data_IF_983989203011
#
_entry.id   IF_983989203011
#
_cell.length_a   1.000
_cell.length_b   1.000
_cell.length_c   1.000
_cell.angle_alpha   90.00
_cell.angle_beta   90.00
_cell.angle_gamma   90.00
#
_symmetry.space_group_name_H-M   'P 1'
#
loop_
_entity.id
_entity.type
_entity.pdbx_description
1 polymer ?
#
# COMPACT_ATOMS: atom_id res chain seq x y z
N UNK A 1 -48.49 38.96 -19.59
CA UNK A 1 -47.79 37.05 -19.97
C UNK A 1 -46.48 37.16 -19.66
N UNK A 2 -46.05 37.25 -18.28
CA UNK A 2 -44.27 37.65 -18.26
C UNK A 2 -44.03 35.94 -17.96
N UNK A 3 -42.96 36.47 -18.53
CA UNK A 3 -42.32 34.78 -18.35
C UNK A 3 -41.34 35.46 -17.19
N UNK A 4 -41.45 34.56 -15.78
CA UNK A 4 -39.80 34.84 -14.80
C UNK A 4 -39.00 33.49 -15.32
N UNK A 5 -37.62 33.83 -16.02
CA UNK A 5 -36.92 32.74 -15.86
C UNK A 5 -35.97 32.85 -14.23
N UNK A 6 -35.89 31.71 -13.79
CA UNK A 6 -35.26 31.33 -12.42
C UNK A 6 -33.84 30.83 -13.10
N UNK A 7 -33.02 31.50 -12.87
CA UNK A 7 -31.83 31.47 -13.09
C UNK A 7 -31.09 31.08 -11.58
N UNK A 8 -31.09 29.38 -11.80
CA UNK A 8 -30.57 28.82 -10.42
C UNK A 8 -29.18 28.84 -10.62
N UNK A 9 -28.31 29.62 -9.67
CA UNK A 9 -27.32 29.79 -9.09
C UNK A 9 -26.75 28.36 -8.36
N UNK A 10 -25.59 27.87 -9.05
CA UNK A 10 -25.00 26.40 -8.46
C UNK A 10 -23.65 26.74 -7.69
N UNK A 11 -24.46 26.99 -6.20
CA UNK A 11 -23.37 27.52 -5.78
C UNK A 11 -21.93 26.48 -5.66
N UNK A 12 -20.71 26.42 -6.27
CA UNK A 12 -20.18 25.59 -5.85
C UNK A 12 -19.01 26.01 -4.89
N UNK A 13 -19.34 25.27 -3.56
CA UNK A 13 -18.78 25.53 -2.76
C UNK A 13 -16.62 25.02 -2.40
N UNK A 14 -16.29 25.97 -3.33
CA UNK A 14 -15.00 25.70 -2.82
C UNK A 14 -14.15 26.11 -0.96
N UNK A 15 -14.67 24.79 -0.57
CA UNK A 15 -14.07 25.06 0.60
C UNK A 15 -12.54 24.68 0.62
N UNK A 16 -12.31 25.88 1.06
CA UNK A 16 -10.80 26.53 1.68
C UNK A 16 -10.10 25.92 2.57
N UNK A 17 -9.74 25.13 2.49
CA UNK A 17 -9.25 24.45 4.01
C UNK A 17 -8.24 25.24 4.11
N UNK A 18 -7.72 26.21 4.72
CA UNK A 18 -6.89 26.86 5.62
C UNK A 18 -6.10 26.25 6.71
N UNK A 19 -5.03 25.28 5.89
CA UNK A 19 -4.41 24.20 6.47
C UNK A 19 -3.35 25.11 7.28
N UNK A 20 -3.27 25.50 8.29
CA UNK A 20 -2.21 26.87 8.71
C UNK A 20 -0.70 25.93 9.13
N UNK A 21 0.17 26.14 8.03
CA UNK A 21 1.40 25.89 7.75
C UNK A 21 1.75 25.13 7.48
N UNK A 22 2.65 24.80 6.27
CA UNK A 22 2.70 23.57 5.21
C UNK A 22 2.75 22.16 5.51
N UNK A 23 2.35 21.57 6.20
CA UNK A 23 2.66 20.62 7.12
C UNK A 23 0.95 19.95 6.66
N UNK A 24 1.14 18.74 6.18
CA UNK A 24 -0.31 17.66 6.01
C UNK A 24 0.16 16.54 6.74
N UNK A 25 -0.54 15.75 7.64
CA UNK A 25 -0.66 14.62 8.31
C UNK A 25 -1.95 13.93 8.14
N UNK A 26 -1.41 12.72 8.11
CA UNK A 26 -2.52 11.71 7.36
C UNK A 26 -1.98 10.37 7.04
N UNK A 27 -2.92 9.56 6.29
CA UNK A 27 -2.51 7.77 6.16
C UNK A 27 -2.55 8.00 4.44
N UNK A 28 -1.86 7.37 3.98
CA UNK A 28 -1.48 7.22 2.84
C UNK A 28 -2.77 6.30 2.38
N UNK A 29 -3.59 6.72 1.34
CA UNK A 29 -4.56 6.29 0.36
C UNK A 29 -3.98 5.74 -1.13
N UNK A 30 -3.20 6.65 -1.58
CA UNK A 30 -3.11 6.12 -3.15
C UNK A 30 -1.81 6.57 -2.78
N UNK A 31 -1.07 6.00 -3.93
CA UNK A 31 0.56 6.57 -4.36
C UNK A 31 0.74 6.33 -6.12
N UNK A 32 1.20 6.80 -6.71
CA UNK A 32 1.48 7.19 -8.25
C UNK A 32 2.87 7.62 -8.15
N UNK A 33 3.84 7.37 -9.64
CA UNK A 33 4.81 8.22 -9.50
C UNK A 33 4.66 9.55 -9.58
N UNK A 34 3.46 10.31 -10.02
CA UNK A 34 3.30 11.75 -9.70
C UNK A 34 2.59 12.11 -9.08
N UNK A 35 2.05 11.49 -8.07
CA UNK A 35 0.48 12.13 -6.81
C UNK A 35 0.59 10.90 -5.92
N UNK A 36 0.50 12.05 -4.94
CA UNK A 36 -0.08 10.96 -3.18
C UNK A 36 -1.25 11.83 -2.79
N UNK A 37 -2.06 10.98 -2.46
CA UNK A 37 -3.01 11.23 -1.96
C UNK A 37 -3.12 10.47 -0.17
N UNK A 38 -3.50 11.51 0.40
CA UNK A 38 -3.51 11.32 1.82
C UNK A 38 -4.73 11.32 2.39
N UNK A 39 -5.54 10.71 3.58
CA UNK A 39 -6.41 11.18 3.99
C UNK A 39 -5.95 11.61 5.05
N UNK A 40 -6.08 12.65 5.34
CA UNK A 40 -5.48 13.88 6.63
C UNK A 40 -6.47 13.23 7.76
N UNK A 41 -5.93 13.99 8.91
CA UNK A 41 -6.20 13.49 10.46
C UNK A 41 -7.87 14.23 10.45
N UNK A 42 -8.67 15.05 9.76
CA UNK A 42 -9.81 15.81 9.85
C UNK A 42 -10.52 14.84 8.72
N UNK A 43 -10.25 13.55 7.91
CA UNK A 43 -10.64 12.96 7.39
C UNK A 43 -10.92 13.30 5.72
N UNK A 44 -10.51 14.72 5.04
CA UNK A 44 -10.54 14.93 3.99
C UNK A 44 -9.74 14.65 2.87
N UNK A 45 -9.95 14.05 1.92
CA UNK A 45 -8.62 13.30 0.93
C UNK A 45 -7.81 14.48 0.09
N UNK A 46 -6.62 14.66 0.17
CA UNK A 46 -5.98 15.89 -0.45
C UNK A 46 -5.12 15.23 -1.31
N UNK A 47 -5.43 15.34 -2.56
CA UNK A 47 -4.28 15.19 -3.70
C UNK A 47 -2.93 16.10 -3.79
N UNK A 48 -1.94 15.23 -3.82
CA UNK A 48 -0.07 16.35 -3.20
C UNK A 48 0.34 15.64 -4.53
N UNK A 49 0.71 16.79 -5.40
CA UNK A 49 1.74 16.30 -6.44
C UNK A 49 2.94 16.17 -5.80
N UNK A 50 3.80 15.33 -6.60
CA UNK A 50 5.25 14.57 -6.48
C UNK A 50 5.99 15.51 -7.88
N UNK A 51 7.00 15.33 -7.60
CA UNK A 51 8.05 16.25 -8.24
C UNK A 51 9.36 15.56 -8.20
N UNK A 52 10.24 16.32 -8.96
CA UNK A 52 11.78 15.75 -9.07
C UNK A 52 12.36 16.09 -7.95
N UNK A 53 12.22 16.89 -6.73
CA UNK A 53 12.53 17.78 -6.20
C UNK A 53 12.17 17.45 -4.44
N UNK A 54 11.08 16.58 -4.92
CA UNK A 54 9.92 15.95 -3.69
C UNK A 54 11.03 14.58 -3.02
N UNK A 55 11.30 14.74 -1.77
CA UNK A 55 12.29 14.05 -1.00
C UNK A 55 11.34 13.45 0.28
N UNK A 56 11.35 12.36 0.05
CA UNK A 56 11.13 10.99 1.03
C UNK A 56 11.88 10.50 2.15
N UNK A 57 11.50 10.79 3.11
CA UNK A 57 12.58 10.15 5.07
C UNK A 57 11.23 9.36 5.37
N UNK A 58 12.16 7.74 5.76
CA UNK A 58 11.39 6.94 6.56
C UNK A 58 12.35 6.62 8.05
N UNK A 59 11.68 6.97 8.53
CA UNK A 59 12.55 7.20 9.94
C UNK A 59 13.45 7.77 10.26
N UNK A 60 13.87 8.87 9.50
CA UNK A 60 14.68 9.97 9.41
C UNK A 60 15.59 9.63 8.47
N UNK A 61 15.80 8.51 8.32
CA UNK A 61 16.83 8.45 7.09
C UNK A 61 16.31 8.50 5.54
N UNK A 62 17.22 9.12 4.40
CA UNK A 62 16.68 9.43 3.27
C UNK A 62 16.01 7.86 2.50
N UNK A 63 15.04 8.09 1.60
CA UNK A 63 14.63 7.08 1.44
C UNK A 63 13.67 7.45 -0.02
N UNK A 64 12.95 6.31 -0.91
CA UNK A 64 12.31 6.82 -1.81
C UNK A 64 10.67 6.88 -1.62
N UNK A 65 9.90 7.31 -3.18
CA UNK A 65 8.86 6.62 -3.35
C UNK A 65 8.31 5.44 -3.07
N UNK A 66 8.90 4.32 -3.67
CA UNK A 66 8.73 3.43 -3.97
C UNK A 66 8.86 2.54 -2.07
N UNK A 67 9.83 2.83 -1.61
CA UNK A 67 9.84 2.60 -0.03
C UNK A 67 8.52 2.95 0.68
N UNK A 68 7.41 3.78 0.47
CA UNK A 68 6.46 4.05 1.18
C UNK A 68 5.15 3.52 0.74
N UNK A 69 4.65 2.19 1.89
CA UNK A 69 3.64 1.68 1.77
C UNK A 69 2.39 2.58 1.24
N UNK A 70 1.20 2.34 1.11
CA UNK A 70 0.16 2.50 0.79
C UNK A 70 -0.59 1.66 2.43
N UNK A 71 -1.14 3.25 3.48
CA UNK A 71 -1.66 2.57 4.32
C UNK A 71 -0.53 3.33 5.29
N UNK A 72 0.83 3.63 5.18
CA UNK A 72 1.60 4.53 5.99
C UNK A 72 1.01 5.52 6.46
N UNK A 73 0.96 5.70 7.69
CA UNK A 73 1.17 7.27 8.16
C UNK A 73 2.42 8.31 7.81
N UNK A 74 1.80 9.17 7.29
CA UNK A 74 2.88 10.56 6.80
C UNK A 74 2.50 12.02 7.11
N UNK A 75 3.47 12.55 7.22
CA UNK A 75 3.93 13.86 7.40
C UNK A 75 4.29 14.94 6.33
N UNK A 76 3.43 14.88 5.65
CA UNK A 76 4.39 15.86 4.36
C UNK A 76 4.14 17.35 4.25
N UNK A 77 5.60 17.86 3.43
CA UNK A 77 5.79 19.13 3.99
C UNK A 77 5.33 20.00 2.54
N UNK A 78 4.62 20.99 2.46
CA UNK A 78 4.28 21.36 1.43
C UNK A 78 4.81 22.47 0.92
N UNK A 79 5.00 22.79 -0.44
CA UNK A 79 5.31 23.88 -1.21
C UNK A 79 4.95 25.25 -0.77
N UNK A 80 5.47 26.17 0.08
CA UNK A 80 4.42 27.40 -0.16
C UNK A 80 3.98 27.88 -0.99
N UNK A 81 2.54 28.06 -1.03
CA UNK A 81 1.88 28.96 -2.34
C UNK A 81 1.62 28.36 -3.70
N UNK A 82 1.99 26.67 -3.63
CA UNK A 82 1.69 25.98 -4.87
C UNK A 82 0.66 25.51 -4.67
N UNK A 83 -0.18 25.80 -5.65
CA UNK A 83 -1.44 25.47 -6.33
C UNK A 83 -1.21 24.55 -8.10
N UNK A 84 -1.65 23.03 -7.82
CA UNK A 84 -1.95 22.38 -6.93
C UNK A 84 -1.29 22.24 -5.65
N UNK A 85 -1.38 21.58 -4.81
CA UNK A 85 -0.41 21.41 -3.96
C UNK A 85 0.31 20.45 -4.33
N UNK A 86 2.06 20.60 -3.50
CA UNK A 86 3.19 19.82 -4.03
C UNK A 86 3.95 19.45 -2.63
N UNK A 87 4.36 18.26 -2.89
CA UNK A 87 5.30 18.03 -1.68
C UNK A 87 7.03 18.75 -1.51
N UNK A 88 7.43 19.09 -0.76
CA UNK A 88 8.82 19.58 -0.88
C UNK A 88 9.88 18.04 -0.15
N UNK A 89 8.88 17.35 1.04
CA UNK A 89 9.38 16.34 1.74
C UNK A 89 8.21 15.24 2.35
N UNK A 90 8.23 13.79 2.62
CA UNK A 90 7.32 13.10 2.52
C UNK A 90 7.93 12.32 3.72
N UNK A 91 7.45 12.67 5.07
CA UNK A 91 7.99 11.97 5.88
C UNK A 91 7.09 10.78 6.41
N UNK A 92 7.98 9.38 6.73
CA UNK A 92 6.62 8.34 7.22
C UNK A 92 7.52 7.66 7.90
N UNK A 93 6.80 6.88 8.72
CA UNK A 93 7.72 5.57 9.42
C UNK A 93 6.90 4.36 8.62
N UNK A 94 7.76 3.25 8.16
CA UNK A 94 7.24 2.02 7.03
C UNK A 94 6.78 1.67 8.53
N UNK A 95 5.57 0.96 8.44
CA UNK A 95 5.15 -0.19 9.58
C UNK A 95 5.71 -1.36 9.07
N UNK A 96 7.11 -1.95 10.00
CA UNK A 96 7.34 -3.00 9.99
C UNK A 96 6.75 -4.06 9.37
N UNK A 97 7.14 -4.66 8.29
CA UNK A 97 6.66 -5.76 7.57
C UNK A 97 6.29 -6.90 8.57
N UNK A 98 5.04 -7.52 8.76
CA UNK A 98 4.55 -8.73 8.98
C UNK A 98 5.50 -9.85 8.47
N UNK A 99 6.32 -10.77 8.88
CA UNK A 99 6.91 -11.31 8.31
C UNK A 99 6.08 -13.09 8.59
N UNK A 100 6.09 -13.54 7.78
CA UNK A 100 5.20 -15.01 7.61
C UNK A 100 6.01 -15.90 7.01
N UNK A 101 6.91 -17.03 7.56
CA UNK A 101 7.29 -17.82 6.98
C UNK A 101 6.58 -19.14 6.69
N UNK A 102 7.07 -19.62 5.15
CA UNK A 102 5.90 -20.51 4.33
C UNK A 102 7.04 -21.82 4.38
N UNK A 103 6.66 -22.68 4.35
CA UNK A 103 7.34 -23.56 3.80
C UNK A 103 6.66 -24.27 2.58
N UNK A 104 7.47 -24.81 1.82
CA UNK A 104 6.66 -25.58 0.61
C UNK A 104 7.32 -27.45 1.26
N UNK A 105 6.17 -28.17 0.98
CA UNK A 105 6.41 -29.85 1.24
C UNK A 105 5.84 -30.22 0.65
N UNK A 106 6.08 -31.92 0.84
CA UNK A 106 5.34 -33.06 0.16
C UNK A 106 3.90 -32.54 0.39
N UNK A 107 3.13 -32.07 1.01
CA UNK A 107 2.17 -32.12 1.36
C UNK A 107 1.30 -30.34 1.12
N UNK A 108 1.82 -30.07 0.47
CA UNK A 108 1.96 -28.46 -0.10
C UNK A 108 2.41 -27.14 0.80
N UNK A 109 1.93 -25.63 0.92
CA UNK A 109 2.66 -25.00 1.59
C UNK A 109 1.79 -24.87 2.80
N UNK A 110 2.16 -25.31 3.67
CA UNK A 110 2.96 -24.95 5.04
C UNK A 110 3.27 -23.77 5.79
N UNK A 111 2.09 -22.74 6.55
CA UNK A 111 2.19 -21.42 7.38
C UNK A 111 3.00 -21.80 8.84
N UNK A 112 4.25 -21.65 9.17
CA UNK A 112 4.75 -21.62 10.42
C UNK A 112 3.73 -20.37 10.87
N UNK A 113 3.37 -20.40 12.24
CA UNK A 113 2.79 -19.79 13.19
C UNK A 113 2.12 -18.54 12.35
N UNK A 114 0.65 -18.89 11.52
CA UNK A 114 -0.04 -18.35 10.51
C UNK A 114 -0.32 -17.02 11.47
N UNK A 115 0.14 -16.06 11.33
CA UNK A 115 -0.53 -14.12 12.37
C UNK A 115 -1.55 -13.98 11.44
N UNK A 116 -2.75 -13.61 12.71
CA UNK A 116 -3.75 -12.70 11.67
C UNK A 116 -2.76 -11.19 11.79
N UNK A 117 -3.26 -10.93 9.88
CA UNK A 117 -2.94 -10.01 9.50
C UNK A 117 -3.87 -8.57 9.47
N UNK A 118 -3.52 -7.18 9.33
CA UNK A 118 -4.13 -6.47 9.14
C UNK A 118 -4.23 -5.91 8.11
N UNK A 119 -5.21 -5.41 7.61
CA UNK A 119 -5.95 -4.31 6.72
C UNK A 119 -4.57 -3.26 6.66
N UNK A 120 -3.74 -2.86 5.31
CA UNK A 120 -3.32 -1.56 5.44
C UNK A 120 -1.83 -1.79 5.51
N UNK A 121 -1.39 -3.05 6.28
CA UNK A 121 0.30 -3.01 6.78
C UNK A 121 0.89 -3.97 5.77
N UNK A 122 1.46 -3.61 5.93
CA UNK A 122 3.16 -4.48 4.89
C UNK A 122 3.05 -6.10 5.39
N UNK A 123 3.15 -7.07 4.49
CA UNK A 123 3.36 -8.49 4.81
C UNK A 123 4.81 -8.71 3.60
N UNK A 124 5.83 -9.34 4.45
CA UNK A 124 6.70 -10.11 3.72
C UNK A 124 6.15 -11.88 4.12
N UNK A 125 5.85 -12.74 2.98
CA UNK A 125 6.04 -14.15 2.71
C UNK A 125 7.61 -14.53 2.45
N UNK A 126 8.00 -15.25 3.32
CA UNK A 126 9.18 -15.95 3.10
C UNK A 126 8.88 -16.91 2.70
N UNK A 127 9.38 -17.90 1.39
CA UNK A 127 8.83 -18.93 1.23
C UNK A 127 9.77 -20.06 0.90
N UNK A 128 10.25 -20.93 1.26
CA UNK A 128 11.26 -21.87 1.22
C UNK A 128 10.84 -22.99 0.30
N UNK A 129 11.14 -23.87 -0.46
CA UNK A 129 10.59 -25.06 -1.27
C UNK A 129 12.08 -26.08 -0.61
N UNK A 130 12.10 -26.89 0.11
CA UNK A 130 13.02 -28.29 0.26
C UNK A 130 12.75 -29.16 -0.19
N UNK A 131 11.05 -29.45 -1.11
CA UNK A 131 10.77 -30.32 -1.66
C UNK A 131 12.14 -30.19 -3.34
N UNK A 132 11.84 -31.41 -4.20
CA UNK A 132 12.09 -31.42 -5.34
C UNK A 132 11.06 -31.46 -6.15
N UNK A 133 10.09 -33.17 -5.88
CA UNK A 133 9.09 -33.10 -6.34
C UNK A 133 7.83 -32.49 -6.01
N UNK A 134 7.63 -31.91 -6.58
CA UNK A 134 6.38 -30.50 -5.88
C UNK A 134 5.92 -29.76 -7.45
N UNK A 135 4.32 -29.51 -7.39
CA UNK A 135 4.02 -28.46 -8.08
C UNK A 135 4.15 -27.33 -8.15
N UNK A 136 4.29 -26.80 -6.53
CA UNK A 136 4.97 -25.68 -6.05
C UNK A 136 6.20 -25.12 -6.83
N UNK A 137 6.72 -25.58 -7.77
CA UNK A 137 7.91 -24.65 -8.13
C UNK A 137 7.67 -22.85 -8.20
N UNK A 138 6.36 -22.72 -7.96
CA UNK A 138 6.38 -21.05 -8.03
C UNK A 138 5.29 -20.52 -6.97
N UNK A 139 5.04 -19.87 -6.41
CA UNK A 139 4.10 -18.97 -5.79
C UNK A 139 3.54 -17.28 -6.33
N UNK A 140 1.98 -18.16 -6.20
CA UNK A 140 1.07 -16.89 -7.09
C UNK A 140 -0.01 -16.60 -6.31
N UNK A 141 0.32 -14.48 -6.27
CA UNK A 141 -1.06 -14.48 -5.57
C UNK A 141 -1.92 -13.49 -5.87
N UNK A 142 -2.65 -13.96 -6.47
CA UNK A 142 -3.97 -13.67 -7.99
C UNK A 142 -4.16 -11.92 -7.13
N UNK A 143 -5.03 -11.95 -6.27
CA UNK A 143 -5.06 -10.64 -6.17
C UNK A 143 -4.34 -9.55 -6.01
N UNK A 144 -2.75 -9.89 -5.79
CA UNK A 144 -1.82 -8.75 -5.63
C UNK A 144 -1.42 -8.98 -7.36
N UNK A 145 -1.33 -9.56 -8.09
CA UNK A 145 -0.59 -10.14 -9.37
C UNK A 145 1.00 -10.33 -9.38
N UNK A 146 1.05 -11.04 -7.87
CA UNK A 146 2.27 -11.22 -8.23
C UNK A 146 2.89 -13.17 -8.00
N UNK A 147 3.70 -12.91 -8.76
CA UNK A 147 4.21 -14.78 -9.25
C UNK A 147 5.72 -14.90 -9.07
N UNK A 148 6.50 -15.74 -8.16
CA UNK A 148 7.66 -15.43 -7.72
C UNK A 148 8.27 -17.55 -8.12
N UNK A 149 9.08 -17.65 -9.41
CA UNK A 149 9.95 -18.69 -8.55
C UNK A 149 10.64 -18.88 -7.71
N UNK A 150 10.26 -20.15 -6.77
CA UNK A 150 10.69 -20.80 -5.78
C UNK A 150 11.73 -21.85 -6.12
N UNK A 151 13.25 -21.44 -6.28
CA UNK A 151 14.17 -22.33 -6.61
C UNK A 151 14.60 -23.16 -5.16
N UNK A 152 14.96 -24.65 -5.21
CA UNK A 152 15.41 -25.25 -4.09
C UNK A 152 16.15 -25.10 -3.02
N UNK A 153 15.49 -24.77 -1.64
CA UNK A 153 16.36 -24.37 -0.72
C UNK A 153 17.06 -23.12 -0.66
N UNK A 154 16.26 -22.18 -1.24
CA UNK A 154 16.48 -20.87 -1.16
C UNK A 154 15.11 -20.21 -0.90
N UNK A 155 15.43 -19.17 0.39
CA UNK A 155 14.24 -18.28 0.34
C UNK A 155 13.91 -17.82 -0.42
N UNK A 156 12.84 -17.16 -0.95
CA UNK A 156 12.21 -16.22 -1.70
C UNK A 156 10.89 -15.33 -0.66
N UNK A 157 11.32 -14.28 -1.36
CA UNK A 157 10.82 -13.19 -0.30
C UNK A 157 9.53 -12.29 -1.29
N UNK A 158 8.39 -12.58 -1.16
CA UNK A 158 7.23 -12.32 -1.35
C UNK A 158 6.54 -10.95 -1.02
N UNK A 159 6.66 -9.61 -1.20
CA UNK A 159 5.77 -8.39 -0.42
C UNK A 159 4.87 -8.23 -0.89
N UNK A 160 3.37 -8.26 -0.23
CA UNK A 160 2.15 -7.45 -0.73
C UNK A 160 1.54 -6.75 0.99
N UNK A 161 0.44 -5.64 -0.09
CA UNK A 161 -0.40 -5.05 1.20
C UNK A 161 -1.77 -4.94 1.25
N UNK A 162 -2.50 -5.80 2.22
CA UNK A 162 -3.79 -6.59 1.68
C UNK A 162 -3.97 -4.95 2.00
N UNK A 163 -5.32 -4.83 1.26
CA UNK A 163 -5.91 -3.41 1.48
C UNK A 163 -7.25 -3.64 2.26
N UNK A 164 -8.30 -5.17 2.24
CA UNK A 164 -9.36 -5.02 2.77
C UNK A 164 -9.14 -6.32 3.98
N UNK A 165 -10.18 -6.36 5.15
CA UNK A 165 -10.56 -8.17 5.75
C UNK A 165 -10.68 -8.58 5.21
N UNK A 166 -10.42 -10.16 5.38
CA UNK A 166 -10.58 -11.14 4.79
C UNK A 166 -9.54 -12.31 4.63
N UNK A 167 -9.38 -13.26 3.55
CA UNK A 167 -8.62 -13.92 3.51
C UNK A 167 -7.59 -13.70 2.55
N UNK A 168 -6.84 -13.70 1.98
CA UNK A 168 -5.35 -13.69 0.91
C UNK A 168 -4.95 -15.07 0.48
N UNK A 169 -5.39 -15.83 0.07
CA UNK A 169 -5.29 -16.67 -0.84
C UNK A 169 -3.55 -16.87 -1.90
N UNK A 170 -2.65 -17.78 -1.32
CA UNK A 170 -1.79 -17.71 -2.64
C UNK A 170 -2.03 -19.41 -2.95
N UNK A 171 -1.13 -19.31 -3.94
CA UNK A 171 -1.20 -20.96 -4.97
C UNK A 171 -0.02 -21.48 -5.81
N UNK A 172 0.26 -22.47 -6.03
CA UNK A 172 1.43 -23.06 -7.01
C UNK A 172 0.51 -22.32 -8.43
N UNK A 173 1.38 -22.40 -9.76
CA UNK A 173 0.52 -21.68 -10.50
C UNK A 173 -0.46 -22.11 -11.46
N UNK A 174 -0.38 -23.64 -11.16
CA UNK A 174 -1.60 -24.80 -11.71
C UNK A 174 -2.53 -24.91 -10.45
N UNK A 175 -3.05 -24.14 -9.22
CA UNK A 175 -3.43 -23.93 -8.68
C UNK A 175 -4.09 -25.11 -7.54
N UNK A 176 -3.28 -26.12 -8.07
CA UNK A 176 -3.02 -27.45 -6.77
C UNK A 176 -3.33 -27.65 -5.81
N UNK A 177 -2.40 -26.37 -5.36
CA UNK A 177 -1.56 -26.86 -4.11
C UNK A 177 -2.05 -25.13 -3.74
N UNK A 178 -2.46 -24.78 -2.23
CA UNK A 178 -2.85 -23.48 -2.34
C UNK A 178 -2.84 -23.23 -0.72
N UNK A 179 -2.41 -21.95 0.11
CA UNK A 179 -2.69 -21.45 1.12
C UNK A 179 -3.21 -20.45 1.41
N UNK A 180 -3.61 -20.26 2.72
CA UNK A 180 -4.54 -19.04 3.06
C UNK A 180 -3.64 -18.34 3.98
N UNK A 181 -4.07 -16.75 4.70
CA UNK A 181 -3.70 -16.23 5.47
C UNK A 181 -5.03 -15.56 5.96
N UNK A 182 -5.01 -15.30 7.18
CA UNK A 182 -6.49 -14.57 7.91
C UNK A 182 -6.14 -12.83 7.61
N UNK A 183 -7.29 -11.98 7.44
CA UNK A 183 -6.47 -10.37 7.40
C UNK A 183 -8.09 -9.83 8.21
N UNK A 184 -7.65 -9.19 9.37
CA UNK A 184 -8.46 -8.39 10.32
C UNK A 184 -8.74 -6.97 10.26
#
# INVERSE_FOLDING_TARGET
MTRASFLTLLFLSTAALAHGGGHLKGVVTQLTDTQLTVTADDKDKVVINLDKDSRFENDGKASTAKALPVGSRVVVHLKPGAKPQVATLVKFVAAAATRVDVAVTSDGFVVANAPTLKAGQPVTLVVTRSVEKTCATDIVLKEFGLSQPLPLNKPVEVSFTPKKAGVVRFACAMDMIAGSLKVE
#
